data_IF_530387156132
#
_entry.id   IF_530387156132
#
_cell.length_a   1.000
_cell.length_b   1.000
_cell.length_c   1.000
_cell.angle_alpha   90.00
_cell.angle_beta   90.00
_cell.angle_gamma   90.00
#
_symmetry.space_group_name_H-M   'P 1'
#
loop_
_entity.id
_entity.type
_entity.pdbx_description
1 polymer ?
#
# COMPACT_ATOMS: atom_id res chain seq x y z
N UNK A 1 20.02 18.94 -6.68
CA UNK A 1 19.63 18.44 -5.58
C UNK A 1 17.69 17.25 -6.46
N UNK A 2 18.49 16.24 -5.83
CA UNK A 2 17.33 15.34 -6.11
C UNK A 2 16.31 15.07 -4.41
N UNK A 3 14.68 14.83 -4.43
CA UNK A 3 14.34 14.42 -3.56
C UNK A 3 13.78 13.10 -3.70
N UNK A 4 14.03 11.84 -2.87
CA UNK A 4 13.60 10.81 -2.75
C UNK A 4 12.14 10.20 -1.86
N UNK A 5 11.79 9.66 -2.29
CA UNK A 5 10.36 9.31 -1.72
C UNK A 5 10.25 7.71 -1.56
N UNK A 6 10.04 6.80 -0.54
CA UNK A 6 10.23 5.48 -0.66
C UNK A 6 8.67 4.98 -0.13
N UNK A 7 8.40 3.85 -0.72
CA UNK A 7 7.86 3.07 0.10
C UNK A 7 8.22 1.56 0.30
N UNK A 8 8.71 0.82 1.39
CA UNK A 8 9.37 -0.20 1.50
C UNK A 8 8.49 -1.50 1.62
N UNK A 9 8.85 -2.58 1.56
CA UNK A 9 8.96 -3.83 2.27
C UNK A 9 8.98 -3.64 3.34
N UNK A 10 7.97 -4.07 4.91
CA UNK A 10 8.10 -4.03 5.96
C UNK A 10 7.71 -5.96 6.73
N UNK A 11 7.94 -6.77 5.42
CA UNK A 11 8.42 -7.97 6.16
C UNK A 11 9.94 -8.21 6.18
N UNK A 12 10.31 -9.40 6.68
CA UNK A 12 11.46 -9.48 6.14
C UNK A 12 12.00 -10.56 5.13
N UNK A 13 11.90 -9.23 4.18
CA UNK A 13 12.19 -10.00 2.79
C UNK A 13 12.60 -8.62 2.16
N UNK A 14 13.57 -8.76 1.19
CA UNK A 14 13.89 -8.12 0.57
C UNK A 14 12.97 -7.97 -1.13
N UNK A 15 11.56 -7.57 -1.26
CA UNK A 15 11.05 -8.30 -2.18
C UNK A 15 10.00 -7.26 -1.91
N UNK A 16 9.58 -6.28 -3.54
CA UNK A 16 8.79 -5.28 -3.95
C UNK A 16 9.57 -3.80 -3.43
N UNK A 17 8.72 -3.13 -2.59
CA UNK A 17 9.45 -1.68 -2.61
C UNK A 17 8.67 -0.85 -3.68
N UNK A 18 8.50 0.31 -3.70
CA UNK A 18 8.87 1.65 -5.08
C UNK A 18 9.12 2.62 -4.32
N UNK A 19 9.80 3.57 -5.26
CA UNK A 19 10.40 4.96 -5.01
C UNK A 19 10.12 5.72 -6.07
N UNK A 20 9.47 7.15 -5.69
CA UNK A 20 9.60 8.15 -6.67
C UNK A 20 11.09 8.80 -5.89
N UNK A 21 11.28 9.07 -7.62
CA UNK A 21 12.34 10.43 -7.41
C UNK A 21 12.00 11.20 -8.43
N UNK A 22 12.38 12.74 -7.71
CA UNK A 22 11.93 13.62 -7.91
C UNK A 22 13.15 15.14 -8.48
N UNK A 23 13.16 15.53 -9.24
CA UNK A 23 14.24 16.57 -9.78
C UNK A 23 13.59 17.56 -9.19
N UNK A 24 14.45 18.12 -7.97
CA UNK A 24 14.47 20.02 -7.56
C UNK A 24 14.02 20.94 -8.50
N UNK A 25 14.80 20.89 -9.77
CA UNK A 25 14.27 21.77 -10.74
C UNK A 25 13.15 21.74 -11.51
N UNK A 26 12.57 20.59 -11.39
CA UNK A 26 11.53 20.38 -12.10
C UNK A 26 9.96 19.91 -11.27
N UNK A 27 9.90 19.46 -9.90
CA UNK A 27 8.90 19.88 -8.80
C UNK A 27 9.71 18.93 -7.81
N UNK A 28 8.82 19.36 -6.76
CA UNK A 28 8.92 18.98 -5.04
C UNK A 28 7.55 18.60 -4.82
N UNK A 29 7.50 17.17 -4.27
CA UNK A 29 5.71 17.18 -4.09
C UNK A 29 5.72 18.20 -2.58
N UNK A 30 4.62 18.53 -2.91
CA UNK A 30 3.93 19.39 -1.20
C UNK A 30 3.64 17.93 -0.13
N UNK A 31 3.33 17.02 -0.62
CA UNK A 31 3.58 15.64 0.38
C UNK A 31 3.47 14.21 -0.54
N UNK A 32 3.94 13.73 0.24
CA UNK A 32 4.05 11.84 -0.04
C UNK A 32 3.63 11.18 1.19
N UNK A 33 3.08 10.63 0.62
CA UNK A 33 2.16 9.06 1.84
C UNK A 33 2.65 8.06 1.38
N UNK A 34 2.95 6.81 2.12
CA UNK A 34 3.11 5.18 1.49
C UNK A 34 1.60 4.64 1.51
N UNK A 35 2.01 3.83 1.06
CA UNK A 35 0.02 3.34 0.81
C UNK A 35 -0.48 3.93 0.40
N UNK A 36 -2.45 3.49 0.47
CA UNK A 36 -3.33 4.23 -0.15
C UNK A 36 -4.22 3.56 0.70
N UNK A 37 -4.51 3.20 1.80
CA UNK A 37 -5.73 2.83 2.76
C UNK A 37 -5.67 4.07 3.66
N UNK A 38 -4.80 4.98 4.14
CA UNK A 38 -3.94 5.63 5.18
C UNK A 38 -3.84 5.17 6.45
N UNK A 39 -3.77 4.24 6.66
CA UNK A 39 -3.55 2.99 7.59
C UNK A 39 -1.71 3.27 8.37
N UNK A 40 -0.93 3.89 7.16
CA UNK A 40 0.36 3.96 7.39
C UNK A 40 0.94 5.32 8.16
N UNK A 41 0.06 6.11 8.11
CA UNK A 41 -0.32 7.63 8.75
C UNK A 41 -0.52 7.53 9.76
N UNK A 42 -1.20 6.85 10.40
CA UNK A 42 -1.78 6.64 11.64
C UNK A 42 -0.82 5.90 12.89
N UNK A 43 -0.98 7.04 13.84
CA UNK A 43 0.26 6.24 15.10
C UNK A 43 -0.39 4.79 15.97
N UNK A 44 0.04 4.69 16.23
CA UNK A 44 0.01 2.96 17.42
C UNK A 44 -1.28 3.18 18.47
N UNK A 45 -1.78 4.15 18.60
CA UNK A 45 -2.53 4.58 19.75
C UNK A 45 -3.89 4.76 18.75
N UNK A 46 -3.76 5.37 17.37
CA UNK A 46 -5.15 5.79 16.74
C UNK A 46 -5.47 4.09 16.04
N UNK A 47 -4.51 3.08 15.59
CA UNK A 47 -4.94 2.08 15.06
C UNK A 47 -4.92 1.08 16.49
N UNK A 48 -5.15 0.94 17.76
CA UNK A 48 -5.85 0.16 19.12
C UNK A 48 -7.29 0.18 18.19
N UNK A 49 -7.45 -1.64 18.65
CA UNK A 49 -8.74 -1.63 18.20
C UNK A 49 -9.69 -1.39 19.62
N UNK A 50 -8.95 -1.04 20.48
CA UNK A 50 -9.91 -1.00 21.72
C UNK A 50 -10.54 0.43 21.85
N UNK A 51 -9.41 1.78 20.49
CA UNK A 51 -9.78 3.11 20.60
C UNK A 51 -10.66 3.29 19.73
N UNK A 52 -10.34 2.66 17.94
CA UNK A 52 -11.08 2.60 17.26
C UNK A 52 -11.15 1.46 16.41
N UNK A 53 -12.28 0.72 16.33
CA UNK A 53 -12.73 -1.05 16.05
C UNK A 53 -11.77 -1.18 14.52
N UNK A 54 -12.10 0.01 13.80
CA UNK A 54 -11.66 -0.32 12.53
C UNK A 54 -11.65 1.17 11.35
N UNK A 55 -11.45 1.24 10.22
CA UNK A 55 -11.84 2.19 9.20
C UNK A 55 -13.28 2.87 10.03
N UNK A 56 -13.42 4.27 9.21
CA UNK A 56 -14.78 5.07 9.51
C UNK A 56 -15.89 4.64 8.57
N UNK A 57 -17.26 4.05 9.55
CA UNK A 57 -18.47 3.86 8.48
C UNK A 57 -18.43 5.07 7.25
N UNK A 58 -18.32 4.49 6.07
CA UNK A 58 -18.75 4.95 5.25
C UNK A 58 -17.63 5.18 3.95
N UNK A 59 -16.17 4.92 4.84
CA UNK A 59 -14.95 4.97 3.76
C UNK A 59 -15.07 3.57 3.39
N UNK A 60 -14.11 3.54 1.94
CA UNK A 60 -13.95 2.74 1.01
C UNK A 60 -13.39 1.43 1.87
N UNK A 61 -12.93 1.36 3.10
CA UNK A 61 -12.30 0.28 4.08
C UNK A 61 -13.05 -0.01 5.19
N UNK A 62 -14.37 0.20 5.12
CA UNK A 62 -15.91 -0.05 5.77
C UNK A 62 -15.50 -1.28 6.16
N UNK A 63 -15.63 -2.16 7.31
CA UNK A 63 -15.98 -3.33 7.43
C UNK A 63 -14.92 -3.99 7.44
N UNK A 64 -13.57 -3.43 7.40
CA UNK A 64 -12.13 -4.12 7.54
C UNK A 64 -11.71 -3.90 8.87
N UNK A 65 -10.41 -4.28 9.51
CA UNK A 65 -9.81 -4.76 10.42
C UNK A 65 -8.75 -4.02 10.11
N UNK A 66 -8.08 -3.40 10.86
CA UNK A 66 -6.44 -2.87 10.79
C UNK A 66 -5.30 -3.74 10.19
N UNK A 67 -5.39 -4.79 11.13
CA UNK A 67 -4.75 -5.80 10.33
C UNK A 67 -4.68 -6.31 9.29
N UNK A 68 -5.98 -6.55 8.67
CA UNK A 68 -6.11 -6.15 7.16
C UNK A 68 -6.09 -5.38 6.05
N UNK A 69 -5.94 -3.97 6.64
CA UNK A 69 -5.58 -3.02 5.99
C UNK A 69 -3.93 -3.64 5.98
N UNK A 70 -3.37 -3.72 7.39
CA UNK A 70 -1.80 -3.91 7.28
C UNK A 70 -1.14 -4.75 6.32
N UNK A 71 -2.13 -6.24 6.52
CA UNK A 71 -1.95 -6.93 4.62
C UNK A 71 -1.66 -6.59 3.40
N UNK A 72 -2.63 -5.77 3.08
CA UNK A 72 -2.85 -4.86 1.65
C UNK A 72 -1.65 -4.16 1.54
N UNK A 73 -0.91 -3.18 2.75
CA UNK A 73 -0.37 -2.41 2.29
C UNK A 73 1.07 -2.46 2.70
N UNK A 74 1.57 -4.30 3.77
CA UNK A 74 2.85 -3.95 4.12
C UNK A 74 4.01 -4.45 2.78
N UNK A 75 3.49 -4.97 2.13
CA UNK A 75 4.55 -5.00 0.55
C UNK A 75 5.55 -3.78 0.01
N UNK A 76 4.70 -2.51 0.94
CA UNK A 76 5.19 -1.35 0.02
C UNK A 76 5.46 -0.96 -1.64
N UNK A 77 3.95 -1.62 -2.00
CA UNK A 77 3.17 -1.31 -3.30
C UNK A 77 3.14 0.32 -3.67
N UNK A 78 2.81 1.26 -2.92
CA UNK A 78 2.21 1.88 -3.60
C UNK A 78 2.30 3.10 -2.44
N UNK A 79 3.32 4.03 -3.46
CA UNK A 79 3.68 5.21 -2.64
C UNK A 79 2.61 6.95 -3.67
N UNK A 80 2.28 7.29 -2.94
CA UNK A 80 1.52 8.34 -3.38
C UNK A 80 2.23 9.84 -3.43
N UNK A 81 2.58 10.87 -3.95
CA UNK A 81 3.22 12.23 -3.89
C UNK A 81 2.20 13.15 -4.50
N UNK A 82 1.77 13.82 -3.84
CA UNK A 82 0.91 14.96 -4.45
C UNK A 82 2.24 16.35 -4.91
N UNK A 83 1.92 16.90 -6.07
CA UNK A 83 2.77 18.16 -6.63
C UNK A 83 1.67 19.38 -6.72
N UNK A 84 0.44 19.31 -6.29
CA UNK A 84 -0.08 20.69 -6.24
C UNK A 84 -1.28 20.13 -7.26
N UNK A 85 -0.83 20.58 -8.51
CA UNK A 85 -0.91 20.12 -10.02
C UNK A 85 -1.60 18.79 -10.47
N UNK A 86 -0.92 18.08 -9.58
CA UNK A 86 -1.40 16.59 -10.31
C UNK A 86 -0.85 15.91 -8.75
N UNK A 87 -1.48 14.45 -8.52
CA UNK A 87 -1.16 13.56 -7.50
C UNK A 87 -0.54 12.29 -8.54
N UNK A 88 0.34 11.72 -8.27
CA UNK A 88 1.04 10.93 -8.19
C UNK A 88 0.70 9.96 -7.94
N UNK A 89 0.60 8.41 -8.53
CA UNK A 89 0.19 7.20 -7.71
C UNK A 89 1.30 6.13 -8.65
N UNK A 90 2.29 5.76 -7.27
CA UNK A 90 3.42 4.94 -7.95
C UNK A 90 3.02 3.72 -7.83
N UNK A 91 2.65 2.48 -8.30
CA UNK A 91 1.96 1.20 -8.05
C UNK A 91 3.07 0.15 -8.68
N UNK A 92 3.60 -0.71 -7.94
CA UNK A 92 3.87 -2.14 -8.38
C UNK A 92 3.08 -3.31 -7.91
N UNK A 93 2.31 -3.18 -9.13
CA UNK A 93 1.16 -4.43 -9.17
C UNK A 93 1.88 -5.58 -8.46
N UNK A 94 1.03 -6.51 -7.47
CA UNK A 94 1.42 -7.72 -6.94
C UNK A 94 1.05 -9.02 -7.45
N UNK A 95 2.14 -9.70 -8.60
CA UNK A 95 2.21 -11.08 -8.90
C UNK A 95 1.56 -12.58 -8.06
N UNK A 96 0.58 -13.17 -9.18
CA UNK A 96 0.47 -14.52 -8.54
C UNK A 96 1.42 -15.65 -8.41
N UNK A 97 2.45 -15.04 -8.80
CA UNK A 97 3.31 -16.26 -8.66
C UNK A 97 3.06 -17.29 -9.40
N UNK A 98 4.27 -18.28 -9.74
CA UNK A 98 3.68 -19.57 -10.56
C UNK A 98 4.89 -20.40 -10.99
N UNK A 99 5.64 -20.31 -10.62
CA UNK A 99 7.30 -20.92 -10.52
C UNK A 99 7.48 -21.55 -8.69
N UNK A 100 7.42 -22.38 -9.09
CA UNK A 100 7.68 -23.30 -7.18
C UNK A 100 6.91 -24.76 -7.23
N UNK A 101 7.20 -25.37 -8.16
CA UNK A 101 6.37 -26.81 -7.69
C UNK A 101 6.78 -27.41 -5.98
N UNK A 102 5.90 -27.45 -5.37
CA UNK A 102 5.87 -28.13 -4.00
C UNK A 102 4.44 -28.55 -3.53
N UNK A 103 4.31 -28.91 -2.51
CA UNK A 103 3.22 -29.48 -1.78
C UNK A 103 1.90 -28.34 -1.30
N UNK A 104 2.82 -27.20 -1.20
CA UNK A 104 1.89 -25.92 -0.81
C UNK A 104 1.71 -24.86 -2.15
N UNK A 105 2.12 -25.06 -3.37
CA UNK A 105 2.24 -24.25 -4.48
C UNK A 105 0.63 -23.58 -4.39
N UNK A 106 -0.18 -24.12 -4.83
CA UNK A 106 -1.85 -24.33 -4.79
C UNK A 106 -1.99 -23.28 -4.08
N UNK A 107 -1.77 -23.25 -2.76
CA UNK A 107 -2.69 -22.81 -1.26
C UNK A 107 -1.69 -21.42 -1.80
N UNK A 108 -0.40 -21.05 -1.63
CA UNK A 108 -0.16 -19.75 -2.07
C UNK A 108 -0.49 -19.13 -2.93
N UNK A 109 -0.42 -19.84 -4.67
CA UNK A 109 -1.12 -19.22 -5.49
C UNK A 109 -2.63 -18.54 -5.22
N UNK A 110 -3.32 -19.23 -4.22
CA UNK A 110 -4.78 -18.45 -3.87
C UNK A 110 -4.68 -17.25 -3.14
N UNK A 111 -3.98 -17.44 -1.95
CA UNK A 111 -3.65 -16.39 -1.09
C UNK A 111 -3.07 -15.43 -1.57
N UNK A 112 -2.26 -15.39 -2.71
CA UNK A 112 -1.85 -14.30 -3.78
C UNK A 112 -2.47 -13.69 -4.36
N UNK A 113 -3.26 -14.77 -5.29
CA UNK A 113 -4.86 -14.27 -6.24
C UNK A 113 -5.70 -13.48 -5.80
N UNK A 114 -6.48 -13.82 -4.08
CA UNK A 114 -6.75 -13.46 -2.91
C UNK A 114 -6.59 -11.29 -3.11
N UNK A 115 -4.72 -12.46 -2.33
CA UNK A 115 -4.46 -10.38 -2.18
C UNK A 115 -4.26 -9.70 -3.26
N UNK A 116 -4.10 -10.16 -4.70
CA UNK A 116 -4.18 -9.07 -6.06
C UNK A 116 -5.38 -8.65 -6.17
N UNK A 117 -6.56 -9.50 -5.69
CA UNK A 117 -8.27 -9.02 -5.83
C UNK A 117 -8.22 -8.18 -4.89
N UNK A 118 -7.88 -7.73 -3.78
CA UNK A 118 -8.20 -6.66 -2.87
C UNK A 118 -7.23 -5.46 -2.91
N UNK A 119 -6.11 -5.67 -2.95
CA UNK A 119 -5.33 -4.57 -3.73
C UNK A 119 -5.61 -3.66 -4.69
N UNK A 120 -6.18 -4.21 -5.72
CA UNK A 120 -6.59 -3.90 -7.32
C UNK A 120 -7.55 -3.36 -6.42
N UNK A 121 -8.82 -4.07 -5.69
CA UNK A 121 -10.22 -3.36 -5.28
C UNK A 121 -9.82 -1.60 -4.65
N UNK A 122 -8.99 -1.91 -4.00
CA UNK A 122 -8.92 -1.03 -3.08
C UNK A 122 -8.11 0.41 -3.48
N UNK A 123 -6.94 0.08 -4.72
CA UNK A 123 -6.52 0.85 -5.41
C UNK A 123 -6.91 1.91 -6.63
N UNK A 124 -7.90 1.06 -7.20
CA UNK A 124 -9.19 1.55 -7.77
C UNK A 124 -10.50 2.10 -7.47
N UNK A 125 -10.38 1.98 -6.05
CA UNK A 125 -11.31 2.95 -5.03
C UNK A 125 -10.51 4.27 -4.64
N UNK A 126 -9.42 4.27 -5.13
CA UNK A 126 -8.89 5.45 -4.40
C UNK A 126 -9.07 7.13 -5.22
N UNK A 127 -10.24 7.98 -4.75
CA UNK A 127 -10.95 9.05 -5.09
C UNK A 127 -10.06 9.88 -5.02
N UNK A 128 -8.64 11.09 -5.12
CA UNK A 128 -8.47 12.13 -5.08
C UNK A 128 -9.06 13.40 -5.19
#
# INVERSE_FOLDING_TARGET
MRHAFFACNREDKAYAGVATVCRAAATVPLSAEEGFTGLLALTPAERDPRVSPGPAPGSLWAGYTWEQLDAIEREGRVLVTDHGAFVLINVYGPNVGGKGGGLDAEGRVEERRAYKGEFYKGVSGVVL
#
